data_IF_266649777018
#
_entry.id   IF_266649777018
#
_cell.length_a   1.000
_cell.length_b   1.000
_cell.length_c   1.000
_cell.angle_alpha   90.00
_cell.angle_beta   90.00
_cell.angle_gamma   90.00
#
_symmetry.space_group_name_H-M   'P 1'
#
loop_
_entity.id
_entity.type
_entity.pdbx_description
1 polymer ?
#
# COMPACT_ATOMS: atom_id res chain seq x y z
N UNK A 1 -41.92 -47.03 4.25
CA UNK A 1 -41.89 -45.85 4.20
C UNK A 1 -40.05 -45.26 3.78
N UNK A 2 -39.73 -45.38 3.23
CA UNK A 2 -38.11 -45.58 3.54
C UNK A 2 -37.64 -45.54 2.21
N UNK A 3 -38.39 -44.22 0.92
CA UNK A 3 -37.51 -44.01 -0.28
C UNK A 3 -37.79 -42.77 -0.29
N UNK A 4 -38.37 -41.83 0.60
CA UNK A 4 -38.79 -40.24 0.75
C UNK A 4 -37.51 -38.71 0.93
N UNK A 5 -36.66 -39.97 1.81
CA UNK A 5 -35.20 -39.38 1.77
C UNK A 5 -34.01 -39.04 0.94
N UNK A 6 -34.17 -39.89 0.23
CA UNK A 6 -32.94 -39.71 -0.45
C UNK A 6 -33.25 -38.62 -1.53
N UNK A 7 -34.03 -38.01 -1.81
CA UNK A 7 -34.27 -36.82 -2.48
C UNK A 7 -33.78 -35.30 -1.89
N UNK A 8 -33.87 -34.94 -0.60
CA UNK A 8 -33.70 -33.43 0.12
C UNK A 8 -32.32 -33.76 -0.06
N UNK A 9 -31.39 -34.58 0.16
CA UNK A 9 -29.63 -34.28 -0.37
C UNK A 9 -29.14 -34.44 -1.22
N UNK A 10 -29.49 -33.94 -2.26
CA UNK A 10 -28.96 -34.10 -3.75
C UNK A 10 -29.25 -32.84 -4.49
N UNK A 11 -30.30 -31.67 -3.53
CA UNK A 11 -29.95 -30.32 -3.80
C UNK A 11 -29.43 -29.76 -2.98
N UNK A 12 -28.41 -30.13 -1.94
CA UNK A 12 -27.39 -29.43 -1.50
C UNK A 12 -25.89 -29.21 -2.31
N UNK A 13 -26.07 -29.27 -3.16
CA UNK A 13 -25.36 -29.22 -4.16
C UNK A 13 -24.85 -27.25 -3.88
N UNK A 14 -24.18 -26.95 -2.75
CA UNK A 14 -23.18 -25.73 -2.82
C UNK A 14 -23.14 -24.75 -4.20
N UNK A 15 -24.09 -23.65 -3.88
CA UNK A 15 -23.57 -22.86 -4.38
C UNK A 15 -22.90 -21.80 -3.80
N UNK A 16 -20.90 -22.41 -4.10
CA UNK A 16 -20.35 -21.39 -3.38
C UNK A 16 -20.54 -20.49 -3.85
N UNK A 17 -19.74 -19.09 -3.15
CA UNK A 17 -20.27 -18.17 -4.18
C UNK A 17 -18.26 -17.79 -4.21
N UNK A 18 -18.79 -17.52 -5.06
CA UNK A 18 -17.21 -17.37 -5.79
C UNK A 18 -16.95 -16.35 -5.46
N UNK A 19 -15.59 -16.32 -4.83
CA UNK A 19 -14.54 -15.42 -3.49
C UNK A 19 -13.88 -14.52 -4.58
N UNK A 20 -14.85 -13.15 -5.45
CA UNK A 20 -14.13 -12.82 -6.28
C UNK A 20 -12.72 -12.06 -6.14
N UNK A 21 -11.39 -13.00 -5.54
CA UNK A 21 -10.18 -12.12 -5.48
C UNK A 21 -9.55 -11.45 -6.14
N UNK A 22 -10.01 -10.28 -5.81
CA UNK A 22 -9.25 -8.89 -6.82
C UNK A 22 -7.89 -8.80 -6.19
N UNK A 23 -7.06 -9.44 -7.02
CA UNK A 23 -5.46 -9.18 -7.08
C UNK A 23 -5.29 -7.84 -7.28
N UNK A 24 -4.71 -6.91 -6.56
CA UNK A 24 -3.81 -5.89 -7.17
C UNK A 24 -2.63 -6.27 -7.93
N UNK A 25 -2.73 -5.77 -8.99
CA UNK A 25 -1.63 -6.21 -10.00
C UNK A 25 -0.30 -5.54 -9.52
N UNK A 26 0.68 -6.63 -9.16
CA UNK A 26 1.69 -6.18 -8.53
C UNK A 26 2.66 -5.04 -9.72
N UNK A 27 3.37 -4.20 -9.23
CA UNK A 27 4.42 -3.44 -9.80
C UNK A 27 5.70 -4.54 -10.09
N UNK A 28 6.51 -3.78 -10.91
CA UNK A 28 8.11 -4.34 -11.04
C UNK A 28 8.97 -4.48 -9.77
N UNK A 29 9.59 -5.54 -10.06
CA UNK A 29 10.54 -4.91 -8.91
C UNK A 29 11.86 -4.04 -9.40
N UNK A 30 12.22 -3.08 -8.43
CA UNK A 30 13.06 -1.93 -8.13
C UNK A 30 14.20 -2.33 -6.94
N UNK A 31 15.12 -2.17 -7.45
CA UNK A 31 16.20 -2.25 -6.82
C UNK A 31 16.72 -0.64 -5.90
N UNK A 32 16.45 -0.37 -4.91
CA UNK A 32 17.19 0.72 -4.21
C UNK A 32 18.39 0.53 -3.90
N UNK A 33 19.39 1.43 -2.78
CA UNK A 33 20.49 1.39 -2.83
C UNK A 33 20.61 0.33 -1.37
N UNK A 34 19.11 -0.03 -0.55
CA UNK A 34 19.23 -1.07 0.40
C UNK A 34 18.65 -2.20 0.22
N UNK A 35 18.02 -2.30 -1.16
CA UNK A 35 17.46 -3.98 -1.05
C UNK A 35 16.45 -3.23 -2.35
N UNK A 36 15.72 -4.73 -2.80
CA UNK A 36 14.14 -4.80 -3.69
C UNK A 36 13.36 -4.59 -2.88
N UNK A 37 12.64 -3.61 -3.66
CA UNK A 37 10.63 -3.49 -3.63
C UNK A 37 10.26 -3.82 -4.81
N UNK A 38 8.96 -3.90 -4.20
CA UNK A 38 7.76 -4.98 -5.80
C UNK A 38 6.37 -4.04 -4.86
N UNK A 39 6.02 -2.90 -5.60
CA UNK A 39 4.66 -1.66 -5.18
C UNK A 39 3.88 -2.74 -5.78
N UNK A 40 2.69 -1.91 -6.02
CA UNK A 40 1.26 -2.31 -7.12
C UNK A 40 0.87 -1.22 -7.80
N UNK A 41 0.22 -1.42 -8.92
CA UNK A 41 -0.18 -0.95 -10.07
C UNK A 41 -1.54 -0.28 -9.49
N UNK A 42 -2.20 0.36 -9.82
CA UNK A 42 -2.95 1.36 -9.22
C UNK A 42 -3.50 1.78 -10.82
N UNK A 43 -4.82 1.39 -11.33
CA UNK A 43 -5.69 1.93 -12.53
C UNK A 43 -6.25 3.33 -11.95
N UNK A 44 -6.01 4.34 -12.79
CA UNK A 44 -6.77 5.05 -12.68
C UNK A 44 -8.38 5.77 -13.36
N UNK A 45 -9.38 6.19 -13.20
CA UNK A 45 -10.39 6.79 -13.57
C UNK A 45 -10.62 7.48 -14.86
N UNK A 46 -11.11 7.75 -16.03
CA UNK A 46 -10.99 8.35 -17.10
C UNK A 46 -9.60 8.22 -17.65
N UNK A 47 -9.17 6.90 -18.41
CA UNK A 47 -8.32 6.21 -19.19
C UNK A 47 -7.10 7.33 -19.42
N UNK A 48 -7.21 7.15 -17.93
CA UNK A 48 -5.44 7.88 -17.26
C UNK A 48 -4.63 6.66 -17.01
N UNK A 49 -3.34 6.72 -17.77
CA UNK A 49 -1.99 5.76 -17.48
C UNK A 49 -2.03 5.21 -16.09
N UNK A 50 -1.74 3.68 -16.10
CA UNK A 50 -1.57 3.54 -14.92
C UNK A 50 -1.01 3.82 -13.51
N UNK A 51 -0.42 3.96 -12.39
CA UNK A 51 0.77 4.39 -11.16
C UNK A 51 0.81 3.47 -10.99
N UNK A 52 2.42 3.35 -10.91
CA UNK A 52 3.14 2.16 -9.85
C UNK A 52 2.91 3.42 -8.69
N UNK A 53 2.86 2.39 -7.48
CA UNK A 53 2.64 2.71 -5.78
C UNK A 53 3.49 2.11 -5.42
N UNK A 54 4.27 2.27 -4.48
CA UNK A 54 5.24 1.83 -3.40
C UNK A 54 5.32 2.41 -2.08
N UNK A 55 4.39 1.68 -1.49
CA UNK A 55 3.94 2.32 -0.07
C UNK A 55 4.77 1.73 0.97
N UNK A 56 5.25 2.58 2.22
CA UNK A 56 5.92 2.27 3.02
C UNK A 56 7.29 1.69 2.93
N UNK A 57 7.90 2.56 2.18
CA UNK A 57 9.73 2.35 1.92
C UNK A 57 10.36 2.78 2.92
N UNK A 58 11.00 2.39 3.46
CA UNK A 58 11.82 2.92 4.55
C UNK A 58 13.17 3.39 4.30
N UNK A 59 13.56 4.62 4.75
CA UNK A 59 14.61 5.77 3.94
C UNK A 59 15.94 5.52 5.00
N UNK A 60 15.23 5.30 5.98
CA UNK A 60 16.61 5.63 7.38
C UNK A 60 16.16 4.60 8.29
N UNK A 61 16.92 4.37 9.86
CA UNK A 61 16.88 3.10 10.57
C UNK A 61 15.92 4.55 11.68
N UNK A 62 14.93 3.33 12.82
CA UNK A 62 14.16 3.83 13.58
C UNK A 62 14.40 4.74 14.27
N UNK A 63 13.84 5.95 14.38
CA UNK A 63 14.60 6.84 15.73
C UNK A 63 13.91 7.03 17.04
N UNK A 64 14.30 4.95 17.25
CA UNK A 64 14.16 4.97 19.20
C UNK A 64 15.09 4.91 19.79
N UNK A 65 14.98 4.39 21.07
CA UNK A 65 16.36 4.46 21.62
C UNK A 65 17.19 5.51 21.95
N UNK A 66 18.43 5.08 21.42
CA UNK A 66 19.45 5.72 21.82
C UNK A 66 19.46 6.78 20.47
N UNK A 67 19.09 6.17 19.46
CA UNK A 67 18.53 7.18 18.23
C UNK A 67 17.66 8.00 18.40
N UNK A 68 16.90 8.31 19.50
CA UNK A 68 15.79 9.17 19.31
C UNK A 68 16.69 10.35 19.79
N UNK A 69 16.27 12.26 19.23
CA UNK A 69 16.63 13.01 18.76
C UNK A 69 17.88 13.22 18.16
N UNK A 70 18.38 11.78 18.03
CA UNK A 70 19.80 12.41 16.89
C UNK A 70 19.44 12.38 15.83
N UNK A 71 20.19 12.82 14.81
CA UNK A 71 19.86 12.67 13.12
C UNK A 71 19.86 11.25 12.51
N UNK A 72 18.74 11.33 11.84
CA UNK A 72 18.60 10.10 10.93
C UNK A 72 19.83 9.59 10.64
N UNK A 73 19.80 7.95 10.68
CA UNK A 73 20.86 7.14 10.04
C UNK A 73 20.57 6.68 8.70
N UNK A 74 21.21 5.83 7.73
CA UNK A 74 20.38 4.73 6.68
C UNK A 74 20.54 3.79 7.47
N UNK A 75 19.11 3.95 6.77
CA UNK A 75 18.51 1.95 6.99
C UNK A 75 19.77 1.04 6.93
N UNK A 76 19.22 -0.42 8.07
CA UNK A 76 19.69 -1.60 7.46
C UNK A 76 19.74 -1.65 6.30
N UNK A 77 20.99 -2.96 5.25
CA UNK A 77 20.09 -3.32 4.17
C UNK A 77 19.33 -5.06 4.27
N UNK A 78 18.50 -4.63 3.51
CA UNK A 78 17.82 -6.22 3.12
C UNK A 78 18.18 -7.09 2.37
N UNK A 79 18.02 -8.65 2.44
CA UNK A 79 17.67 -9.79 1.45
C UNK A 79 16.48 -9.72 0.68
N UNK A 80 16.29 -10.32 -0.11
CA UNK A 80 14.55 -10.14 -0.97
C UNK A 80 14.34 -8.98 -1.34
N UNK A 81 12.98 -9.72 -1.91
CA UNK A 81 11.99 -8.56 -2.06
C UNK A 81 11.03 -8.23 -0.50
N UNK A 82 11.47 -6.77 -1.07
CA UNK A 82 10.37 -6.10 0.37
C UNK A 82 8.93 -5.95 0.04
N UNK A 83 7.85 -6.20 0.31
CA UNK A 83 6.62 -5.57 -0.68
C UNK A 83 5.92 -4.66 0.36
N UNK A 84 6.26 -3.87 -0.48
CA UNK A 84 5.44 -2.24 -0.58
C UNK A 84 4.31 -1.80 -1.17
N UNK A 85 3.48 -2.40 -0.18
CA UNK A 85 1.81 -2.24 -0.57
C UNK A 85 1.02 -1.87 0.16
N UNK A 86 1.70 -1.42 1.36
CA UNK A 86 0.84 -0.79 2.42
C UNK A 86 1.85 0.45 3.05
N UNK A 87 1.00 1.52 3.73
CA UNK A 87 1.24 2.61 4.06
C UNK A 87 1.91 1.90 5.82
N UNK A 88 3.54 2.16 6.11
CA UNK A 88 3.85 2.51 7.23
C UNK A 88 3.37 3.17 8.26
N UNK A 89 3.51 2.89 9.30
CA UNK A 89 2.97 3.78 10.28
C UNK A 89 3.07 5.27 10.72
N UNK A 90 2.58 6.22 10.79
CA UNK A 90 2.93 7.49 11.27
C UNK A 90 3.41 7.96 12.09
N UNK A 91 4.13 9.40 12.23
CA UNK A 91 4.89 9.62 13.71
C UNK A 91 3.64 9.71 14.18
N UNK A 92 4.50 9.49 15.72
CA UNK A 92 3.05 9.91 17.21
C UNK A 92 3.34 11.26 17.06
N UNK A 93 1.79 11.97 16.87
CA UNK A 93 1.30 13.27 17.22
C UNK A 93 0.12 12.97 17.87
N UNK A 94 -0.36 14.34 18.42
CA UNK A 94 -1.74 14.22 18.96
C UNK A 94 -2.85 14.32 17.78
N UNK A 95 -3.63 13.18 18.23
CA UNK A 95 -4.94 12.97 16.94
C UNK A 95 -5.63 14.44 16.79
N UNK A 96 -6.36 14.78 16.05
CA UNK A 96 -7.37 16.17 15.64
C UNK A 96 -8.29 15.52 16.88
N UNK A 97 -8.66 16.92 17.41
CA UNK A 97 -9.77 16.54 18.34
C UNK A 97 -11.34 17.10 17.40
N UNK A 98 -11.89 16.23 17.21
CA UNK A 98 -13.37 16.38 16.73
C UNK A 98 -14.44 17.43 17.03
N UNK A 99 -14.26 18.83 17.24
CA UNK A 99 -14.89 19.36 18.07
C UNK A 99 -16.58 20.37 16.71
N UNK A 100 -17.89 20.02 17.71
CA UNK A 100 -19.26 20.98 16.73
C UNK A 100 -18.88 22.42 16.72
N UNK A 101 -17.77 22.99 17.19
CA UNK A 101 -17.26 24.14 17.25
C UNK A 101 -16.57 24.50 16.00
N UNK A 102 -15.61 23.44 15.06
CA UNK A 102 -15.02 24.37 13.91
C UNK A 102 -15.64 24.19 12.71
N UNK A 103 -14.99 25.00 12.03
CA UNK A 103 -15.59 24.87 10.29
C UNK A 103 -15.90 23.58 9.69
N UNK A 104 -17.01 23.51 9.14
CA UNK A 104 -17.86 22.15 8.53
C UNK A 104 -16.33 21.90 7.63
N UNK A 105 -16.25 22.20 6.40
CA UNK A 105 -15.15 22.14 5.70
C UNK A 105 -13.83 21.32 6.71
N UNK A 106 -13.48 21.82 7.78
CA UNK A 106 -12.67 21.49 8.36
C UNK A 106 -12.63 20.38 9.26
N UNK A 107 -13.79 19.70 9.33
CA UNK A 107 -14.32 18.99 10.19
C UNK A 107 -14.22 17.56 9.34
N UNK A 108 -15.04 17.58 8.13
CA UNK A 108 -15.11 16.68 7.24
C UNK A 108 -13.55 16.44 6.90
N UNK A 109 -12.69 17.23 6.68
CA UNK A 109 -11.79 16.65 6.21
C UNK A 109 -10.57 16.37 7.01
N UNK A 110 -10.86 16.10 8.13
CA UNK A 110 -10.11 16.12 9.70
C UNK A 110 -10.65 14.40 10.12
N UNK A 111 -11.85 14.23 9.29
CA UNK A 111 -13.05 12.71 9.55
C UNK A 111 -12.08 11.59 8.74
N UNK A 112 -12.33 12.65 7.26
CA UNK A 112 -11.32 11.32 6.53
C UNK A 112 -9.62 11.30 6.90
N UNK A 113 -8.86 11.95 7.25
CA UNK A 113 -7.59 11.91 7.84
C UNK A 113 -7.39 10.81 8.99
N UNK A 114 -7.96 10.88 9.95
CA UNK A 114 -8.58 10.11 11.16
C UNK A 114 -8.08 8.50 10.94
N UNK A 115 -8.48 8.17 10.40
CA UNK A 115 -8.09 6.74 9.57
C UNK A 115 -6.85 6.26 9.58
N UNK A 116 -6.20 7.33 8.86
CA UNK A 116 -4.89 7.75 8.55
C UNK A 116 -3.74 7.54 9.63
N UNK A 117 -4.65 8.37 10.65
CA UNK A 117 -3.45 9.02 11.33
C UNK A 117 -3.33 7.81 12.60
N UNK A 118 -3.98 6.63 12.58
CA UNK A 118 -4.33 5.63 14.33
C UNK A 118 -3.21 4.96 14.60
N UNK A 119 -2.76 4.42 13.46
CA UNK A 119 -1.05 3.72 13.29
C UNK A 119 0.05 4.62 13.71
N UNK A 120 -0.03 4.70 14.86
CA UNK A 120 1.35 5.98 15.13
C UNK A 120 2.55 4.69 15.80
N UNK A 121 3.82 5.25 15.71
CA UNK A 121 5.03 4.06 16.06
C UNK A 121 6.39 5.33 16.16
N UNK A 122 7.02 5.45 16.95
CA UNK A 122 8.23 6.61 16.14
C UNK A 122 8.97 5.99 15.51
N UNK A 123 9.23 4.40 15.08
CA UNK A 123 9.75 3.83 14.36
C UNK A 123 8.77 4.40 12.99
N UNK A 124 8.82 5.46 11.99
CA UNK A 124 7.82 6.17 10.93
C UNK A 124 8.71 6.97 10.19
N UNK A 125 9.66 6.04 9.95
CA UNK A 125 10.56 6.84 8.58
C UNK A 125 10.51 5.97 7.73
N UNK A 126 9.47 6.32 6.86
CA UNK A 126 8.92 5.76 5.72
C UNK A 126 8.54 7.17 4.66
N UNK A 127 8.70 6.54 3.63
CA UNK A 127 8.40 7.16 2.42
C UNK A 127 7.35 6.11 1.06
N UNK A 128 6.37 6.77 0.83
CA UNK A 128 5.95 6.62 -0.18
C UNK A 128 5.85 7.27 -1.53
N UNK A 129 6.71 5.94 -2.73
CA UNK A 129 6.15 6.89 -4.27
C UNK A 129 5.37 6.81 -4.96
N UNK A 130 4.87 7.53 -5.80
CA UNK A 130 3.78 7.12 -6.90
C UNK A 130 4.56 7.80 -8.59
N UNK A 131 4.98 6.53 -9.14
CA UNK A 131 4.90 7.25 -10.50
C UNK A 131 4.48 6.29 -11.61
N UNK A 132 4.20 7.25 -12.96
CA UNK A 132 3.74 6.79 -14.18
C UNK A 132 3.96 4.96 -14.12
N UNK A 133 3.50 4.04 -14.23
CA UNK A 133 3.19 2.65 -15.26
C UNK A 133 4.46 3.24 -16.30
N UNK A 134 5.95 2.40 -16.63
CA UNK A 134 6.55 2.52 -17.25
C UNK A 134 6.00 1.09 -18.17
N UNK A 135 5.30 1.53 -19.40
CA UNK A 135 5.48 0.76 -20.33
C UNK A 135 6.59 -0.39 -20.66
N UNK A 136 6.32 -1.62 -20.63
CA UNK A 136 7.86 -2.73 -20.68
C UNK A 136 7.78 -2.87 -22.09
N UNK A 137 8.11 -1.91 -22.81
CA UNK A 137 8.17 -1.21 -24.26
C UNK A 137 9.37 -0.24 -24.44
N UNK A 138 10.05 0.39 -23.46
CA UNK A 138 11.18 1.17 -24.66
C UNK A 138 12.96 0.90 -24.47
N UNK A 139 12.51 -0.35 -25.13
CA UNK A 139 13.95 -0.79 -25.91
C UNK A 139 13.63 -0.72 -27.37
N UNK A 140 13.09 0.09 -27.74
CA UNK A 140 12.90 0.67 -29.17
C UNK A 140 13.82 1.89 -29.27
N UNK A 141 14.88 1.18 -30.21
CA UNK A 141 16.23 1.86 -29.92
C UNK A 141 16.10 3.31 -30.56
N UNK A 142 16.79 3.85 -29.65
CA UNK A 142 17.10 5.98 -29.64
C UNK A 142 19.00 5.38 -30.50
N UNK A 143 18.93 4.38 -30.64
CA UNK A 143 20.72 4.03 -31.62
C UNK A 143 20.98 4.23 -33.27
N UNK A 144 20.22 5.61 -33.75
CA UNK A 144 20.95 6.36 -34.47
C UNK A 144 20.42 7.66 -34.24
N UNK A 145 21.49 8.77 -34.21
CA UNK A 145 21.70 10.19 -34.90
C UNK A 145 22.89 10.69 -34.09
N UNK A 146 24.00 10.58 -34.86
CA UNK A 146 25.04 11.29 -34.39
C UNK A 146 26.35 10.32 -34.71
#
# INVERSE_FOLDING_TARGET
MRMMLAWMLLSLLAVLPAIIVHGELSSRIVRTKYGEISGIIVTLERNLEGVEVFRGVPYASPPIGSLRFMPPVNGALWQGVKIADKFGPVCPQKLPNLSNEMPRGRMEYLQRLLPYLRNQSEDCLYLNIYAPVQEMGFLRGDAQSG
#
